data_IF_208028286757
#
_entry.id   IF_208028286757
#
_cell.length_a   1.000
_cell.length_b   1.000
_cell.length_c   1.000
_cell.angle_alpha   90.00
_cell.angle_beta   90.00
_cell.angle_gamma   90.00
#
_symmetry.space_group_name_H-M   'P 1'
#
loop_
_entity.id
_entity.type
_entity.pdbx_description
1 polymer ?
#
# COMPACT_ATOMS: atom_id res chain seq x y z
N UNK A 1 24.61 -13.14 3.92
CA UNK A 1 24.54 -12.98 5.27
C UNK A 1 23.11 -13.54 5.58
N UNK A 2 23.03 -14.30 6.98
CA UNK A 2 22.13 -14.71 7.47
C UNK A 2 21.67 -13.89 8.38
N UNK A 3 20.45 -13.51 8.47
CA UNK A 3 19.55 -12.81 9.47
C UNK A 3 18.89 -13.45 10.95
N UNK A 4 18.80 -12.99 11.88
CA UNK A 4 18.22 -13.95 12.89
C UNK A 4 16.84 -13.93 12.74
N UNK A 5 16.37 -12.25 12.45
CA UNK A 5 14.94 -11.86 12.40
C UNK A 5 14.95 -11.00 10.94
N UNK A 6 13.92 -11.09 10.16
CA UNK A 6 13.22 -10.67 9.40
C UNK A 6 11.62 -10.18 9.53
N UNK A 7 11.96 -8.87 8.86
CA UNK A 7 10.84 -7.73 8.89
C UNK A 7 10.49 -7.42 7.48
N UNK A 8 9.78 -8.03 6.72
CA UNK A 8 9.27 -7.84 5.05
C UNK A 8 8.02 -7.97 4.50
N UNK A 9 7.34 -7.27 5.38
CA UNK A 9 5.94 -7.22 5.81
C UNK A 9 5.21 -6.62 6.68
N UNK A 10 3.93 -6.28 6.79
CA UNK A 10 3.27 -4.98 7.39
C UNK A 10 3.89 -5.45 9.26
N UNK A 11 3.96 -4.22 9.41
CA UNK A 11 4.03 -4.12 11.07
C UNK A 11 2.81 -4.31 12.10
N UNK A 12 2.62 -5.12 12.98
CA UNK A 12 1.84 -5.21 13.40
C UNK A 12 0.96 -6.65 13.15
N UNK A 13 1.11 -7.39 12.18
CA UNK A 13 0.53 -8.30 11.90
C UNK A 13 0.82 -9.82 12.71
N UNK A 14 0.52 -10.20 13.34
CA UNK A 14 0.41 -11.40 14.76
C UNK A 14 1.05 -12.92 13.41
N UNK A 15 -0.10 -12.76 12.60
CA UNK A 15 -0.29 -13.74 11.73
C UNK A 15 1.33 -14.28 11.02
N UNK A 16 1.54 -12.96 10.36
CA UNK A 16 2.84 -13.08 9.77
C UNK A 16 4.53 -12.60 10.63
N UNK A 17 4.13 -12.58 11.97
CA UNK A 17 5.07 -12.73 13.00
C UNK A 17 6.01 -11.66 12.77
N UNK A 18 5.65 -9.96 12.88
CA UNK A 18 5.69 -8.70 12.38
C UNK A 18 5.22 -7.97 13.71
N UNK A 19 4.56 -8.38 14.40
CA UNK A 19 3.79 -7.80 15.54
C UNK A 19 5.00 -7.78 16.53
N UNK A 20 4.65 -6.72 17.57
CA UNK A 20 5.59 -6.65 19.06
C UNK A 20 6.21 -7.56 19.84
N UNK A 21 4.62 -8.86 20.19
CA UNK A 21 4.79 -9.62 20.63
C UNK A 21 5.97 -10.98 20.08
N UNK A 22 5.65 -11.19 18.49
CA UNK A 22 6.52 -12.03 18.20
C UNK A 22 7.69 -11.40 18.11
N UNK A 23 8.38 -10.53 17.75
CA UNK A 23 9.61 -9.80 17.75
C UNK A 23 10.31 -9.98 19.14
N UNK A 24 9.59 -9.52 20.38
CA UNK A 24 10.15 -10.23 21.45
C UNK A 24 10.81 -11.20 21.81
N UNK A 25 9.57 -12.24 21.15
CA UNK A 25 9.84 -13.85 21.55
C UNK A 25 11.15 -14.35 20.35
N UNK A 26 11.29 -13.51 19.58
CA UNK A 26 12.58 -13.72 18.23
C UNK A 26 14.24 -13.30 19.39
N UNK A 27 13.98 -11.59 19.86
CA UNK A 27 15.07 -11.25 20.69
C UNK A 27 15.53 -12.11 21.83
N UNK A 28 14.23 -12.43 22.50
CA UNK A 28 14.29 -13.23 23.72
C UNK A 28 15.21 -14.54 23.32
N UNK A 29 15.26 -15.52 22.40
CA UNK A 29 16.02 -16.31 21.73
C UNK A 29 17.29 -16.28 21.51
N UNK A 30 17.96 -14.73 21.59
CA UNK A 30 19.03 -14.39 21.13
C UNK A 30 19.52 -12.81 22.36
N UNK A 31 19.24 -13.60 23.32
CA UNK A 31 19.36 -12.86 24.46
C UNK A 31 21.48 -12.61 25.21
N UNK A 32 21.74 -11.58 24.87
CA UNK A 32 23.24 -11.55 24.94
C UNK A 32 24.17 -12.06 24.07
N UNK A 33 23.16 -12.18 22.55
CA UNK A 33 23.96 -12.32 21.46
C UNK A 33 23.74 -10.84 20.23
N UNK A 34 24.71 -10.87 19.31
CA UNK A 34 24.54 -10.12 18.37
C UNK A 34 22.85 -10.21 17.60
N UNK A 35 22.42 -9.61 17.35
CA UNK A 35 21.23 -9.87 16.35
C UNK A 35 21.18 -8.74 15.31
N UNK A 36 21.36 -9.61 14.01
CA UNK A 36 21.13 -9.05 12.56
C UNK A 36 19.76 -8.97 12.27
N UNK A 37 18.73 -8.01 12.04
CA UNK A 37 17.70 -7.78 11.45
C UNK A 37 17.25 -7.24 10.19
N UNK A 38 16.89 -8.26 9.30
CA UNK A 38 16.68 -7.46 7.73
C UNK A 38 15.29 -6.55 8.15
N UNK A 39 14.56 -5.73 7.19
CA UNK A 39 14.04 -4.86 7.50
C UNK A 39 13.81 -4.44 5.57
N UNK A 40 12.98 -4.68 5.33
CA UNK A 40 12.18 -4.57 3.71
C UNK A 40 10.47 -4.41 4.03
N UNK A 41 9.89 -3.40 4.86
CA UNK A 41 8.86 -2.98 5.26
C UNK A 41 8.09 -1.76 4.63
N UNK A 42 6.93 -1.26 4.10
CA UNK A 42 6.19 -0.27 4.14
C UNK A 42 5.77 0.53 5.03
N UNK A 43 5.89 -0.84 6.32
CA UNK A 43 5.50 -0.06 7.60
C UNK A 43 4.14 -0.63 8.07
N UNK A 44 3.50 0.17 8.51
CA UNK A 44 2.27 -0.39 9.74
C UNK A 44 1.45 0.30 10.73
N UNK A 45 1.39 -0.46 11.91
CA UNK A 45 0.87 -0.23 13.23
C UNK A 45 2.12 0.18 13.61
N UNK A 46 1.99 2.06 14.00
CA UNK A 46 3.13 2.92 14.60
C UNK A 46 3.58 2.23 16.12
N UNK A 47 2.51 1.65 16.83
CA UNK A 47 2.61 1.69 18.68
C UNK A 47 3.58 0.10 17.97
N UNK A 48 2.73 -0.77 17.49
CA UNK A 48 3.83 -2.01 17.64
C UNK A 48 5.51 -1.17 16.83
N UNK A 49 5.39 -0.47 15.96
CA UNK A 49 6.77 0.34 15.55
C UNK A 49 7.88 0.63 16.93
N UNK A 50 6.84 1.54 17.47
CA UNK A 50 7.73 2.14 18.54
C UNK A 50 8.32 1.45 19.67
N UNK A 51 7.05 -0.09 19.98
CA UNK A 51 6.98 -1.54 21.06
C UNK A 51 8.65 -1.99 20.49
N UNK A 52 8.80 -2.26 19.34
CA UNK A 52 9.74 -2.85 18.66
C UNK A 52 11.19 -2.50 18.92
N UNK A 53 11.06 -0.91 18.66
CA UNK A 53 11.85 0.00 18.57
C UNK A 53 12.55 0.38 19.94
N UNK A 54 11.42 0.24 21.23
CA UNK A 54 12.42 -0.21 22.12
C UNK A 54 13.07 -1.39 22.66
N UNK A 55 12.20 -2.25 22.28
CA UNK A 55 13.04 -4.05 21.94
C UNK A 55 14.21 -3.81 22.06
N UNK A 56 14.88 -3.60 20.61
CA UNK A 56 15.76 -2.79 20.10
C UNK A 56 17.01 -2.36 20.89
N UNK A 57 16.70 -1.30 21.78
CA UNK A 57 17.06 -0.28 22.15
C UNK A 57 17.37 -1.23 23.29
N UNK A 58 16.48 -2.14 24.03
CA UNK A 58 16.35 -2.98 25.14
C UNK A 58 17.93 -3.72 25.69
N UNK A 59 17.81 -4.86 24.08
CA UNK A 59 18.79 -5.93 23.90
C UNK A 59 20.30 -5.34 23.45
N UNK A 60 19.61 -4.07 22.61
CA UNK A 60 21.45 -3.04 22.74
C UNK A 60 22.71 -3.87 21.68
N UNK A 61 22.24 -4.67 21.32
CA UNK A 61 23.22 -5.38 19.92
C UNK A 61 22.71 -5.19 19.17
N UNK A 62 21.54 -4.80 18.54
CA UNK A 62 20.90 -5.32 17.06
C UNK A 62 21.52 -4.19 16.00
N UNK A 63 21.82 -4.62 14.59
CA UNK A 63 21.95 -4.74 13.19
C UNK A 63 21.04 -4.35 12.84
N UNK A 64 20.40 -3.10 11.89
CA UNK A 64 19.46 -3.13 10.95
C UNK A 64 19.52 -2.90 9.43
N UNK A 65 19.46 -3.97 8.86
CA UNK A 65 19.63 -4.15 7.32
C UNK A 65 18.48 -3.70 6.63
N UNK A 66 18.46 -2.57 6.50
CA UNK A 66 17.80 -1.79 5.46
C UNK A 66 17.80 -2.28 3.99
N UNK A 67 16.54 -2.74 3.31
CA UNK A 67 16.76 -3.28 1.86
C UNK A 67 15.02 -2.62 1.40
N UNK A 68 15.37 -2.96 0.07
CA UNK A 68 13.93 -2.88 -0.70
C UNK A 68 13.21 -1.03 -0.33
N UNK A 69 12.29 -1.31 -0.21
CA UNK A 69 11.59 0.09 0.60
C UNK A 69 11.47 -0.55 1.93
N UNK A 70 11.85 1.04 2.35
CA UNK A 70 11.84 0.93 3.90
C UNK A 70 10.87 1.96 4.02
N UNK A 71 9.87 2.07 4.56
CA UNK A 71 8.91 3.20 4.96
C UNK A 71 8.15 2.97 6.49
N UNK A 72 7.48 4.45 6.88
CA UNK A 72 6.66 4.53 7.79
C UNK A 72 7.49 4.11 9.15
N UNK A 73 6.03 3.11 9.76
CA UNK A 73 6.70 2.74 11.08
C UNK A 73 7.92 1.53 10.80
N UNK A 74 8.37 1.00 9.57
CA UNK A 74 9.50 0.70 9.53
C UNK A 74 10.81 0.94 10.14
N UNK A 75 10.71 2.49 9.41
CA UNK A 75 11.71 3.29 10.22
C UNK A 75 11.58 3.93 11.15
N UNK A 76 10.71 3.99 12.05
CA UNK A 76 10.52 3.88 13.80
C UNK A 76 11.16 2.94 14.59
N UNK A 77 10.98 1.52 13.76
CA UNK A 77 11.46 0.25 14.26
C UNK A 77 13.16 0.55 13.93
N UNK A 78 13.86 0.43 12.78
CA UNK A 78 14.93 0.75 13.07
C UNK A 78 15.85 1.48 13.49
N UNK A 79 15.08 2.73 13.99
CA UNK A 79 15.84 3.90 14.74
C UNK A 79 16.39 3.26 16.10
N UNK A 80 15.77 2.61 16.60
CA UNK A 80 16.13 1.07 17.76
C UNK A 80 17.17 0.77 17.61
N UNK A 81 17.95 0.25 16.73
CA UNK A 81 18.79 -0.22 16.38
C UNK A 81 20.35 0.60 16.67
N UNK A 82 21.42 -0.14 17.22
CA UNK A 82 22.62 0.22 17.40
C UNK A 82 23.54 0.66 16.26
N UNK A 83 23.09 -0.38 15.36
CA UNK A 83 23.71 -0.15 13.99
C UNK A 83 22.85 -0.12 12.90
N UNK A 84 22.69 0.62 11.85
CA UNK A 84 21.81 0.74 10.93
C UNK A 84 22.63 0.29 9.21
N UNK A 85 22.53 -0.46 8.65
CA UNK A 85 23.51 -0.19 7.43
C UNK A 85 22.11 -0.43 6.10
N UNK A 86 22.34 0.42 5.17
CA UNK A 86 21.21 0.74 4.40
C UNK A 86 21.75 -0.01 2.57
N UNK A 87 21.12 -0.97 2.08
CA UNK A 87 21.54 -1.44 0.94
C UNK A 87 22.15 -0.22 -0.12
N UNK A 88 22.56 0.19 -1.03
CA UNK A 88 22.84 1.10 -2.31
C UNK A 88 21.84 1.40 -2.77
N UNK A 89 20.87 0.78 -3.35
CA UNK A 89 19.91 0.50 -4.24
C UNK A 89 18.23 0.60 -3.34
N UNK A 90 18.50 0.56 -1.61
CA UNK A 90 17.01 0.73 -0.78
C UNK A 90 16.56 1.78 -1.02
N UNK A 91 15.33 2.09 -0.38
CA UNK A 91 14.52 3.43 -0.70
C UNK A 91 14.33 3.72 0.61
N UNK A 92 14.23 4.73 1.01
CA UNK A 92 13.85 5.04 2.81
C UNK A 92 12.84 5.90 2.65
N UNK A 93 11.66 6.07 3.74
CA UNK A 93 10.39 7.11 3.85
C UNK A 93 10.11 7.51 4.94
N UNK A 94 10.48 8.56 5.07
CA UNK A 94 9.35 9.39 6.87
C UNK A 94 8.47 9.79 6.05
N UNK A 95 7.17 10.11 6.55
CA UNK A 95 5.85 10.74 6.31
C UNK A 95 4.96 10.88 8.00
N UNK A 96 4.07 11.68 7.41
CA UNK A 96 3.58 12.20 8.71
C UNK A 96 2.73 10.74 9.11
N UNK A 97 2.12 11.11 10.75
CA UNK A 97 1.43 9.73 11.13
C UNK A 97 -0.21 10.37 9.91
N UNK A 98 -0.65 8.73 9.63
CA UNK A 98 -1.94 8.51 9.13
C UNK A 98 -2.94 7.60 10.04
N UNK A 99 -4.25 8.14 9.89
CA UNK A 99 -5.66 7.40 10.06
C UNK A 99 -6.06 6.77 8.95
N UNK A 100 -6.70 6.04 8.60
CA UNK A 100 -7.70 5.43 7.81
C UNK A 100 -9.32 6.26 8.51
N UNK A 101 -9.69 6.83 7.59
CA UNK A 101 -11.24 7.49 8.05
C UNK A 101 -12.33 7.19 6.48
N UNK A 102 -13.41 6.73 7.11
CA UNK A 102 -14.56 5.80 6.38
C UNK A 102 -15.50 5.93 6.77
N UNK A 103 -15.96 7.60 6.34
CA UNK A 103 -17.45 7.94 6.43
C UNK A 103 -18.58 7.68 5.27
N UNK A 104 -19.45 7.03 5.52
CA UNK A 104 -20.15 6.47 4.51
C UNK A 104 -22.03 6.75 4.86
N UNK A 105 -22.27 7.18 4.12
CA UNK A 105 -24.27 7.37 4.47
C UNK A 105 -24.38 8.87 3.90
N UNK A 106 -26.01 8.88 3.97
CA UNK A 106 -26.75 10.37 4.35
C UNK A 106 -26.73 11.16 5.76
N UNK A 107 -26.26 12.45 5.44
CA UNK A 107 -25.70 13.35 6.70
C UNK A 107 -26.28 14.21 6.47
N UNK A 108 -26.99 14.66 7.71
CA UNK A 108 -27.58 16.19 7.56
C UNK A 108 -27.01 17.25 8.28
N UNK A 109 -26.95 18.22 8.07
CA UNK A 109 -25.82 19.50 8.66
C UNK A 109 -25.01 19.66 10.08
N UNK A 110 -26.29 18.71 11.19
CA UNK A 110 -25.48 18.49 12.25
C UNK A 110 -24.66 17.38 11.95
N UNK A 111 -24.74 16.74 11.43
CA UNK A 111 -23.92 15.19 11.41
C UNK A 111 -22.65 15.50 10.57
N UNK A 112 -23.07 16.49 9.97
CA UNK A 112 -21.27 17.05 9.07
C UNK A 112 -20.72 18.13 10.06
N UNK A 113 -20.92 18.86 10.65
CA UNK A 113 -20.25 19.34 11.48
C UNK A 113 -19.90 18.52 12.93
N UNK A 114 -20.91 17.54 13.08
CA UNK A 114 -20.17 16.28 14.27
C UNK A 114 -18.72 15.72 13.62
N UNK A 115 -19.07 15.09 12.41
CA UNK A 115 -17.51 14.77 11.67
C UNK A 115 -16.82 15.61 11.28
N UNK A 116 -16.85 16.72 11.45
CA UNK A 116 -15.42 17.93 11.07
C UNK A 116 -15.14 18.37 12.60
N UNK A 117 -15.52 17.90 13.36
CA UNK A 117 -15.27 18.21 15.16
C UNK A 117 -14.22 17.09 15.10
N UNK A 118 -14.96 16.08 14.60
CA UNK A 118 -14.20 14.81 15.40
C UNK A 118 -12.92 14.37 14.42
N UNK A 119 -12.96 15.07 12.85
CA UNK A 119 -11.42 15.03 11.71
C UNK A 119 -10.53 16.08 12.44
N UNK A 120 -11.43 17.43 12.60
CA UNK A 120 -9.99 18.65 13.45
C UNK A 120 -9.33 17.96 14.71
N UNK A 121 -10.19 17.03 15.65
CA UNK A 121 -9.58 16.37 16.58
C UNK A 121 -8.72 15.69 16.22
N UNK A 122 -9.08 14.50 15.42
CA UNK A 122 -8.24 13.30 14.78
C UNK A 122 -6.90 14.37 14.15
N UNK A 123 -6.92 15.28 13.55
CA UNK A 123 -5.72 16.27 13.07
C UNK A 123 -4.92 16.41 14.16
N UNK A 124 -5.74 17.34 15.09
CA UNK A 124 -4.50 18.04 15.84
C UNK A 124 -3.75 16.18 16.96
N UNK A 125 -4.05 15.56 16.87
CA UNK A 125 -3.88 14.07 17.70
C UNK A 125 -2.65 13.61 16.76
N UNK A 126 -2.66 13.58 15.60
CA UNK A 126 -1.65 13.28 14.39
C UNK A 126 -0.55 14.37 14.52
N UNK A 127 -0.89 15.46 14.63
CA UNK A 127 0.16 16.80 14.73
C UNK A 127 0.79 16.16 15.87
N UNK A 128 0.38 16.27 16.67
CA UNK A 128 1.48 15.61 18.12
C UNK A 128 1.94 14.60 17.78
N UNK A 129 1.88 13.25 17.52
CA UNK A 129 2.33 12.39 16.99
C UNK A 129 3.37 12.50 16.40
N UNK A 130 3.18 13.51 14.93
CA UNK A 130 4.01 13.83 14.27
C UNK A 130 5.35 14.55 15.18
N UNK A 131 5.12 15.39 15.64
CA UNK A 131 5.67 16.32 16.80
C UNK A 131 6.76 14.88 17.28
N UNK A 132 6.24 14.12 17.86
CA UNK A 132 6.94 13.03 18.83
C UNK A 132 7.37 12.10 17.76
N UNK A 133 7.29 11.83 16.65
CA UNK A 133 7.99 11.24 15.51
C UNK A 133 9.50 12.05 15.34
N UNK A 134 8.77 13.64 15.04
CA UNK A 134 10.15 14.44 14.65
C UNK A 134 11.67 14.67 15.80
N UNK A 135 10.77 14.42 16.77
CA UNK A 135 11.77 14.45 18.07
C UNK A 135 12.65 13.35 17.91
N UNK A 136 12.15 11.78 17.95
CA UNK A 136 13.07 10.77 17.63
C UNK A 136 13.73 10.81 16.74
N UNK A 137 13.02 11.41 15.48
CA UNK A 137 14.08 11.45 14.44
C UNK A 137 15.06 12.14 14.76
N UNK A 138 15.06 13.09 14.81
CA UNK A 138 15.95 14.29 15.34
C UNK A 138 17.25 13.73 16.35
N UNK A 139 16.45 13.12 17.04
CA UNK A 139 17.81 12.35 18.14
C UNK A 139 18.38 11.53 17.59
N UNK A 140 18.61 10.73 16.63
CA UNK A 140 19.34 9.65 15.57
C UNK A 140 19.82 10.81 14.61
N UNK A 141 19.64 11.67 14.09
CA UNK A 141 20.18 12.57 13.10
C UNK A 141 20.65 13.87 13.52
N UNK A 142 21.77 13.42 14.29
CA UNK A 142 22.27 14.32 15.40
C UNK A 142 22.59 16.01 14.98
N UNK A 143 22.39 15.84 13.52
CA UNK A 143 22.88 17.25 12.83
C UNK A 143 21.38 18.58 12.66
N UNK A 144 20.55 17.85 12.25
CA UNK A 144 19.05 18.46 12.44
C UNK A 144 18.13 18.72 13.31
N UNK A 145 17.68 20.02 13.56
CA UNK A 145 16.37 20.08 14.08
C UNK A 145 15.19 19.53 14.18
N UNK A 146 14.25 19.71 15.25
CA UNK A 146 12.83 18.42 15.37
C UNK A 146 12.27 19.75 13.82
N UNK A 147 12.16 20.72 14.17
CA UNK A 147 11.44 21.26 13.00
C UNK A 147 11.96 21.03 11.49
N UNK A 148 13.13 20.68 11.44
CA UNK A 148 13.63 20.01 10.19
C UNK A 148 13.10 19.05 9.91
N UNK A 149 13.30 18.13 10.36
CA UNK A 149 12.49 16.65 10.32
C UNK A 149 10.96 16.84 10.40
N UNK A 150 10.51 17.70 11.35
CA UNK A 150 8.79 17.74 10.69
C UNK A 150 8.87 18.49 9.55
N UNK A 151 9.60 18.83 8.98
CA UNK A 151 8.88 19.53 7.99
C UNK A 151 9.60 18.40 6.23
N UNK A 152 10.54 17.29 6.73
CA UNK A 152 10.56 16.22 6.21
C UNK A 152 9.47 15.08 6.25
N UNK A 153 8.93 15.17 7.54
CA UNK A 153 7.69 13.96 7.30
C UNK A 153 6.81 14.63 6.65
N UNK A 154 6.49 16.19 6.50
CA UNK A 154 5.55 17.22 5.73
C UNK A 154 5.56 16.72 4.19
N UNK A 155 6.96 16.92 3.76
CA UNK A 155 7.04 16.68 2.39
C UNK A 155 7.10 15.25 2.17
N UNK A 156 7.09 14.23 3.01
CA UNK A 156 7.03 13.09 2.63
C UNK A 156 7.27 12.18 1.17
N UNK A 157 9.07 12.48 1.09
CA UNK A 157 9.65 11.98 0.28
C UNK A 157 10.54 11.01 0.54
N UNK A 158 10.63 10.13 -0.57
CA UNK A 158 11.83 9.01 -0.63
C UNK A 158 13.16 9.49 -1.03
N UNK A 159 14.02 8.65 0.05
CA UNK A 159 15.46 9.43 0.33
C UNK A 159 16.26 8.33 -0.69
N UNK A 160 16.92 8.35 -1.29
CA UNK A 160 18.40 7.34 -1.65
C UNK A 160 19.39 6.47 -0.49
N UNK A 161 19.76 6.03 -0.20
CA UNK A 161 20.98 5.41 0.58
C UNK A 161 21.73 6.66 0.83
N UNK A 162 22.07 7.23 0.08
CA UNK A 162 22.84 8.42 0.27
C UNK A 162 22.06 9.68 1.29
N UNK A 163 21.11 9.97 0.57
CA UNK A 163 19.91 11.00 1.34
C UNK A 163 19.97 10.74 2.79
N UNK A 164 19.59 9.46 2.82
CA UNK A 164 19.24 9.24 4.05
C UNK A 164 20.52 8.75 4.63
N UNK A 165 21.80 8.58 4.03
CA UNK A 165 23.11 8.96 5.36
C UNK A 165 23.16 10.60 5.40
N UNK A 166 22.80 10.94 4.84
CA UNK A 166 23.21 12.77 4.99
C UNK A 166 22.27 13.35 5.81
N UNK A 167 21.18 12.84 6.05
CA UNK A 167 20.09 13.01 6.88
C UNK A 167 20.55 12.34 8.43
N UNK A 168 21.20 11.26 8.34
CA UNK A 168 21.77 10.27 9.71
C UNK A 168 20.95 10.00 9.73
N UNK A 169 20.06 9.66 9.03
CA UNK A 169 19.12 8.03 9.59
C UNK A 169 19.95 6.98 9.41
N UNK A 170 20.92 6.46 8.92
CA UNK A 170 21.04 5.61 8.75
C UNK A 170 23.03 5.60 9.30
N UNK A 171 23.93 4.57 8.88
CA UNK A 171 25.07 4.87 9.57
C UNK A 171 26.49 4.31 8.50
N UNK A 172 25.99 3.27 7.70
CA UNK A 172 26.33 2.80 6.84
C UNK A 172 25.74 2.37 5.43
N UNK A 173 26.46 2.53 4.03
CA UNK A 173 25.33 2.36 3.28
C UNK A 173 25.90 0.68 2.38
N UNK A 174 25.97 -0.05 2.37
CA UNK A 174 26.28 -1.32 2.15
C UNK A 174 26.10 -1.64 0.19
N UNK A 175 27.52 -2.21 -0.09
CA UNK A 175 27.52 -2.01 -1.67
C UNK A 175 26.73 -3.14 -2.12
N UNK A 176 25.73 -2.89 -2.75
CA UNK A 176 24.61 -4.16 -3.23
C UNK A 176 24.43 -3.73 -4.82
N UNK A 177 24.38 -5.44 -5.65
CA UNK A 177 24.51 -5.31 -7.01
C UNK A 177 23.49 -5.06 -8.02
N UNK A 178 22.48 -5.06 -7.63
CA UNK A 178 20.90 -4.64 -8.10
C UNK A 178 19.89 -3.67 -7.95
N UNK A 179 19.57 -2.73 -8.51
CA UNK A 179 18.73 -1.44 -8.47
C UNK A 179 17.40 -2.03 -8.72
N UNK A 180 16.66 -1.59 -7.82
CA UNK A 180 15.27 -2.13 -8.16
C UNK A 180 14.79 -0.80 -9.44
N UNK A 181 13.98 -1.40 -10.24
CA UNK A 181 13.57 -0.77 -11.12
C UNK A 181 11.62 -0.02 -10.33
N UNK A 182 11.86 1.60 -10.65
CA UNK A 182 10.49 1.52 -10.21
C UNK A 182 9.52 1.34 -11.92
N UNK A 183 8.51 0.66 -11.37
CA UNK A 183 7.40 0.21 -12.54
C UNK A 183 6.20 0.94 -11.99
N UNK A 184 5.42 1.27 -12.79
CA UNK A 184 3.90 1.30 -12.44
C UNK A 184 3.13 0.71 -11.91
N UNK A 185 3.83 -0.70 -11.74
CA UNK A 185 2.92 -1.66 -10.65
C UNK A 185 3.40 -1.74 -9.51
N UNK A 186 4.52 -1.30 -9.22
CA UNK A 186 4.85 -0.44 -7.92
C UNK A 186 4.78 0.57 -7.45
N UNK A 187 4.19 1.78 -8.11
CA UNK A 187 4.00 2.68 -7.76
C UNK A 187 2.27 2.20 -7.41
N UNK A 188 1.28 1.87 -8.05
CA UNK A 188 0.62 1.00 -7.72
C UNK A 188 -0.19 0.81 -6.04
N UNK A 189 1.14 0.04 -5.37
CA UNK A 189 1.26 -0.99 -4.30
C UNK A 189 1.58 0.55 -3.55
N UNK A 190 2.46 1.21 -3.42
CA UNK A 190 2.48 2.66 -2.78
C UNK A 190 1.19 3.28 -2.78
N UNK A 191 0.59 3.27 -3.66
CA UNK A 191 -1.04 4.17 -3.42
C UNK A 191 -1.62 2.81 -2.83
N UNK A 192 -1.46 2.23 -2.77
CA UNK A 192 -2.62 1.18 -2.00
C UNK A 192 -2.59 1.23 -0.68
N UNK A 193 -1.37 1.34 -0.15
CA UNK A 193 -0.67 1.50 1.39
C UNK A 193 -0.62 2.86 1.51
N UNK A 194 -1.08 3.95 0.72
CA UNK A 194 -1.26 5.55 1.56
C UNK A 194 -0.46 5.98 1.31
N UNK A 195 0.76 5.31 0.41
CA UNK A 195 2.31 6.03 0.48
C UNK A 195 2.43 7.02 -0.90
N UNK A 196 2.93 8.41 -0.75
CA UNK A 196 3.36 9.22 -1.22
C UNK A 196 4.49 8.52 -2.87
N UNK A 197 4.32 9.02 -3.69
CA UNK A 197 5.48 8.85 -4.90
C UNK A 197 6.33 10.13 -4.82
N UNK A 198 6.23 10.79 -3.73
CA UNK A 198 7.70 11.76 -4.19
C UNK A 198 8.95 11.53 -4.39
N UNK A 199 9.40 12.46 -5.38
CA UNK A 199 10.78 11.66 -5.12
C UNK A 199 11.44 10.70 -5.43
N UNK A 200 10.33 9.80 -6.58
CA UNK A 200 10.87 8.27 -7.14
C UNK A 200 10.72 9.13 -8.91
N UNK A 201 11.71 8.53 -9.37
CA UNK A 201 11.05 8.71 -10.80
C UNK A 201 10.89 7.14 -11.13
N UNK A 202 9.07 7.22 -12.00
CA UNK A 202 8.95 6.25 -12.47
C UNK A 202 9.31 5.78 -13.47
N UNK A 203 9.78 4.81 -14.42
CA UNK A 203 9.83 4.67 -15.54
C UNK A 203 9.00 3.76 -15.87
N UNK A 204 8.06 4.04 -16.99
CA UNK A 204 6.96 3.21 -17.51
C UNK A 204 7.03 1.84 -18.01
N UNK A 205 6.26 0.79 -17.71
CA UNK A 205 6.62 -0.40 -17.33
C UNK A 205 7.33 -1.02 -18.94
N UNK A 206 8.66 -1.43 -19.02
CA UNK A 206 8.91 -1.94 -20.44
C UNK A 206 8.26 -3.81 -20.64
N UNK A 207 7.20 -4.06 -19.83
CA UNK A 207 5.97 -4.70 -19.82
C UNK A 207 4.66 -4.29 -20.39
N UNK A 208 4.59 -3.36 -21.02
CA UNK A 208 3.84 -2.92 -22.20
C UNK A 208 3.77 -4.17 -23.12
N UNK A 209 3.05 -4.78 -23.22
CA UNK A 209 2.67 -6.55 -23.63
C UNK A 209 2.60 -5.90 -25.64
N UNK A 210 4.44 -6.09 -25.95
CA UNK A 210 4.54 -7.02 -27.28
C UNK A 210 4.52 -5.38 -28.08
N UNK A 211 4.29 -3.61 -27.87
CA UNK A 211 3.91 -3.05 -29.16
C UNK A 211 5.38 -3.20 -30.31
N UNK A 212 6.64 -3.82 -29.76
CA UNK A 212 7.86 -3.62 -30.96
C UNK A 212 7.42 -5.00 -31.47
N UNK A 213 6.60 -6.10 -31.01
CA UNK A 213 6.47 -7.02 -32.02
C UNK A 213 5.47 -7.23 -33.21
N UNK A 214 4.60 -6.11 -32.50
CA UNK A 214 3.30 -5.56 -33.26
C UNK A 214 3.91 -4.45 -34.16
N UNK A 215 4.54 -3.67 -33.74
CA UNK A 215 5.10 -2.59 -34.99
C UNK A 215 6.08 -3.43 -36.15
N UNK A 216 6.71 -4.81 -35.64
CA UNK A 216 7.62 -4.74 -36.67
C UNK A 216 6.46 -6.05 -37.42
N UNK A 217 5.57 -6.52 -36.65
CA UNK A 217 4.72 -7.20 -38.05
C UNK A 217 4.00 -6.65 -39.13
N UNK A 218 3.59 -4.94 -38.33
CA UNK A 218 3.03 -4.05 -38.79
C UNK A 218 3.77 -3.19 -40.08
N UNK A 219 5.27 -3.23 -39.47
CA UNK A 219 6.04 -3.08 -40.80
C UNK A 219 6.68 -4.11 -41.97
N UNK A 220 5.99 -4.96 -41.81
CA UNK A 220 6.08 -6.29 -42.46
C UNK A 220 5.07 -6.66 -43.05
N UNK A 221 3.70 -6.15 -42.43
CA UNK A 221 2.45 -5.92 -43.53
C UNK A 221 2.50 -4.54 -44.34
N UNK A 222 3.43 -3.56 -43.75
CA UNK A 222 3.32 -2.41 -44.70
C UNK A 222 4.06 -2.44 -45.59
N UNK A 223 5.39 -3.33 -45.43
CA UNK A 223 5.75 -3.72 -46.94
C UNK A 223 5.12 -4.47 -48.04
N UNK A 224 4.27 -5.40 -47.81
CA UNK A 224 3.27 -6.26 -48.31
C UNK A 224 2.32 -5.29 -48.84
N UNK A 225 1.77 -4.68 -48.32
CA UNK A 225 0.71 -3.61 -48.63
C UNK A 225 0.80 -2.71 -49.89
N UNK A 226 2.18 -2.08 -50.08
CA UNK A 226 2.61 -0.78 -50.90
C UNK A 226 3.00 -1.01 -52.16
N UNK A 227 2.27 -1.27 -53.46
CA UNK A 227 2.24 -1.07 -54.66
C UNK A 227 3.40 -0.35 -55.47
N UNK A 228 4.47 -0.46 -55.69
CA UNK A 228 5.52 0.22 -56.50
C UNK A 228 5.03 1.25 -57.43
N UNK A 229 5.06 2.02 -56.62
CA UNK A 229 5.33 3.34 -57.68
C UNK A 229 5.59 4.88 -56.99
N UNK A 230 6.64 5.34 -58.12
CA UNK A 230 7.95 6.26 -57.73
C UNK A 230 6.69 8.00 -58.26
N UNK A 231 6.94 8.62 -57.59
CA UNK A 231 6.78 10.09 -58.22
C UNK A 231 7.23 11.54 -56.73
N UNK A 232 7.85 11.78 -57.15
CA UNK A 232 8.81 13.18 -56.46
C UNK A 232 7.98 13.75 -56.37
N UNK A 233 7.72 15.11 -55.50
CA UNK A 233 8.32 16.69 -54.98
C UNK A 233 7.95 17.17 -54.21
N UNK A 234 9.23 18.65 -53.95
CA UNK A 234 9.00 19.02 -52.52
C UNK A 234 7.75 20.40 -52.46
N UNK A 235 7.04 20.94 -51.79
CA UNK A 235 8.00 21.98 -50.54
C UNK A 235 6.73 22.06 -49.84
N UNK A 236 7.66 23.18 -48.14
CA UNK A 236 7.43 23.51 -47.65
C UNK A 236 6.26 24.46 -47.25
N UNK A 237 5.53 24.87 -46.35
CA UNK A 237 4.95 25.49 -45.11
C UNK A 237 4.53 25.16 -43.95
N UNK A 238 4.94 26.23 -43.06
CA UNK A 238 4.64 26.18 -41.81
C UNK A 238 3.49 26.64 -41.62
N UNK A 239 2.81 25.53 -40.20
CA UNK A 239 1.58 25.99 -39.07
C UNK A 239 1.93 25.45 -38.00
N UNK A 240 1.76 26.54 -36.90
CA UNK A 240 1.41 25.89 -35.72
C UNK A 240 1.86 24.98 -34.77
N UNK A 241 2.77 24.91 -34.24
CA UNK A 241 2.70 24.38 -32.54
C UNK A 241 1.42 24.19 -32.15
N UNK A 242 0.36 22.82 -31.88
CA UNK A 242 -0.45 22.69 -31.02
C UNK A 242 -0.26 22.64 -29.75
N UNK A 243 -0.92 23.52 -28.27
CA UNK A 243 -0.72 23.80 -27.46
C UNK A 243 -0.83 22.09 -26.36
N UNK A 244 -0.34 21.39 -26.25
CA UNK A 244 -0.77 20.07 -25.17
C UNK A 244 -1.73 20.49 -24.52
N UNK A 245 -2.90 20.10 -24.11
CA UNK A 245 -4.34 20.29 -23.28
C UNK A 245 -3.85 19.05 -22.69
N UNK A 246 -3.47 18.72 -21.03
CA UNK A 246 -3.30 17.11 -20.28
C UNK A 246 -4.45 16.57 -19.79
N UNK A 247 -5.75 17.96 -20.18
CA UNK A 247 -6.59 16.94 -19.54
C UNK A 247 -7.47 15.86 -19.95
N UNK A 248 -7.14 15.39 -21.43
CA UNK A 248 -8.02 14.60 -22.15
C UNK A 248 -7.21 13.36 -22.29
N UNK A 249 -6.37 12.95 -21.56
CA UNK A 249 -5.37 11.94 -21.61
C UNK A 249 -5.45 10.57 -21.63
N UNK A 250 -7.16 9.99 -21.03
CA UNK A 250 -7.52 8.89 -21.13
C UNK A 250 -8.28 8.68 -22.65
N UNK A 251 -8.98 10.01 -23.28
CA UNK A 251 -9.13 9.86 -24.26
C UNK A 251 -8.33 9.62 -25.64
N UNK A 252 -7.19 10.60 -25.65
CA UNK A 252 -6.31 10.26 -26.20
C UNK A 252 -5.76 8.88 -26.56
N UNK A 253 -5.52 8.13 -25.33
CA UNK A 253 -5.37 7.00 -24.71
C UNK A 253 -6.10 6.06 -25.76
N UNK A 254 -7.30 5.88 -25.19
CA UNK A 254 -8.32 4.95 -25.89
C UNK A 254 -8.17 5.39 -27.92
N UNK A 255 -7.87 6.73 -28.19
CA UNK A 255 -8.00 7.08 -29.35
C UNK A 255 -6.20 6.48 -30.47
N UNK A 256 -5.11 6.44 -29.63
CA UNK A 256 -3.91 6.01 -29.65
C UNK A 256 -3.36 7.29 -30.23
N UNK A 257 -3.65 8.49 -29.71
CA UNK A 257 -3.58 9.86 -30.11
C UNK A 257 -2.50 10.37 -28.95
N UNK A 258 -1.01 11.03 -29.64
CA UNK A 258 -0.53 11.72 -28.87
C UNK A 258 -1.13 12.67 -28.11
N UNK A 259 -1.76 13.28 -28.34
CA UNK A 259 -2.40 14.43 -27.65
C UNK A 259 -4.04 14.84 -29.05
N UNK A 260 -4.84 15.33 -28.12
CA UNK A 260 -6.23 15.80 -29.01
C UNK A 260 -6.11 17.39 -29.24
N UNK A 261 -5.69 17.82 -30.49
CA UNK A 261 -5.57 19.27 -30.69
C UNK A 261 -7.06 20.04 -30.44
N UNK A 262 -7.09 21.37 -29.68
CA UNK A 262 -8.18 22.10 -29.24
C UNK A 262 -7.69 23.13 -30.23
N UNK A 263 -8.35 23.55 -31.38
CA UNK A 263 -9.00 25.09 -31.77
C UNK A 263 -9.32 25.74 -31.56
N UNK A 264 -9.74 26.96 -31.05
CA UNK A 264 -11.16 28.20 -30.57
C UNK A 264 -12.18 27.42 -29.39
N UNK A 265 -11.34 26.00 -28.83
CA UNK A 265 -12.27 25.44 -27.03
C UNK A 265 -12.86 24.36 -27.69
N UNK A 266 -12.65 23.87 -29.14
CA UNK A 266 -13.42 22.64 -29.64
C UNK A 266 -12.28 21.77 -30.23
N UNK A 267 -12.30 20.57 -29.85
CA UNK A 267 -12.30 19.45 -30.42
C UNK A 267 -12.40 19.01 -31.62
N UNK A 268 -11.52 18.36 -32.58
CA UNK A 268 -12.47 17.72 -34.04
C UNK A 268 -11.58 16.17 -34.09
N UNK A 269 -12.71 15.03 -33.64
CA UNK A 269 -12.63 13.97 -33.90
C UNK A 269 -13.34 13.43 -35.27
N UNK A 270 -12.96 12.36 -35.52
CA UNK A 270 -13.06 11.72 -36.67
C UNK A 270 -14.50 10.60 -36.13
N UNK A 271 -15.55 10.40 -37.36
CA UNK A 271 -16.35 9.51 -37.01
C UNK A 271 -16.02 8.37 -36.62
N UNK A 272 -14.98 7.70 -36.52
CA UNK A 272 -14.30 6.27 -36.18
C UNK A 272 -13.62 6.44 -34.91
N UNK A 273 -13.06 7.48 -34.92
CA UNK A 273 -12.92 7.75 -33.08
C UNK A 273 -13.98 8.22 -32.20
N UNK A 274 -14.80 9.03 -32.48
CA UNK A 274 -16.16 8.69 -32.00
C UNK A 274 -16.97 7.28 -31.26
N UNK A 275 -16.71 6.55 -33.10
CA UNK A 275 -17.15 5.39 -32.50
C UNK A 275 -16.88 4.32 -31.53
N UNK A 276 -15.08 4.47 -31.93
CA UNK A 276 -14.15 3.81 -30.47
C UNK A 276 -14.58 4.36 -29.35
N UNK A 277 -14.94 5.81 -29.35
CA UNK A 277 -15.17 6.05 -27.59
C UNK A 277 -16.95 5.44 -27.73
N UNK A 278 -17.46 5.24 -28.07
CA UNK A 278 -19.29 5.09 -28.26
C UNK A 278 -18.97 3.42 -27.97
N UNK A 279 -18.01 2.71 -28.50
CA UNK A 279 -18.17 1.22 -28.32
C UNK A 279 -17.07 0.80 -26.71
N UNK A 280 -16.31 1.78 -26.28
CA UNK A 280 -15.76 1.78 -24.84
C UNK A 280 -16.94 2.18 -24.06
N UNK A 281 -17.73 3.08 -23.92
CA UNK A 281 -18.63 3.38 -22.85
C UNK A 281 -19.88 2.26 -22.72
N UNK A 282 -19.91 1.97 -24.14
CA UNK A 282 -20.87 0.20 -23.76
C UNK A 282 -20.20 -0.87 -23.06
N UNK A 283 -19.01 -0.60 -23.67
CA UNK A 283 -18.17 -1.83 -22.70
C UNK A 283 -18.16 -1.75 -21.48
N UNK A 284 -18.13 -0.21 -20.89
CA UNK A 284 -18.10 0.16 -19.61
C UNK A 284 -19.15 -0.37 -18.79
N UNK A 285 -20.58 0.28 -19.47
CA UNK A 285 -21.54 0.14 -18.97
C UNK A 285 -22.05 -1.24 -18.74
N UNK A 286 -21.82 -2.10 -19.87
CA UNK A 286 -22.27 -3.32 -19.59
C UNK A 286 -21.04 -4.17 -18.46
N UNK A 287 -19.91 -3.92 -18.05
CA UNK A 287 -19.22 -4.58 -16.76
C UNK A 287 -19.61 -3.86 -15.81
N UNK A 288 -20.22 -2.77 -15.87
CA UNK A 288 -20.78 -2.26 -14.23
C UNK A 288 -21.87 -2.66 -14.17
N UNK A 289 -23.03 -2.77 -15.14
CA UNK A 289 -24.02 -3.90 -14.64
C UNK A 289 -23.80 -5.11 -14.08
N UNK A 290 -22.93 -6.13 -14.67
CA UNK A 290 -21.73 -7.23 -14.68
C UNK A 290 -21.51 -7.50 -13.31
N UNK A 291 -20.76 -6.64 -12.96
CA UNK A 291 -20.18 -6.52 -11.42
C UNK A 291 -21.30 -5.91 -10.69
N UNK A 292 -22.19 -5.00 -10.87
CA UNK A 292 -23.60 -4.97 -10.17
C UNK A 292 -24.28 -6.12 -9.85
N UNK A 293 -24.65 -6.93 -10.78
CA UNK A 293 -25.50 -8.47 -10.68
C UNK A 293 -25.15 -9.37 -9.33
N UNK A 294 -23.18 -9.22 -9.59
CA UNK A 294 -22.49 -9.83 -9.05
C UNK A 294 -22.66 -10.04 -7.61
N UNK A 295 -22.41 -8.26 -7.04
CA UNK A 295 -22.32 -7.58 -6.18
C UNK A 295 -23.71 -8.04 -5.37
N UNK A 296 -24.87 -8.10 -5.74
CA UNK A 296 -26.25 -8.43 -5.54
C UNK A 296 -26.00 -9.73 -5.18
N UNK A 297 -25.73 -10.78 -5.62
CA UNK A 297 -25.26 -12.28 -5.40
C UNK A 297 -25.01 -12.31 -4.25
N UNK A 298 -23.17 -11.51 -4.12
CA UNK A 298 -22.74 -12.09 -3.28
C UNK A 298 -23.70 -11.57 -1.94
N UNK A 299 -24.56 -10.31 -1.74
CA UNK A 299 -24.81 -9.55 -0.40
C UNK A 299 -26.06 -10.48 0.16
N UNK A 300 -26.59 -11.61 -0.98
CA UNK A 300 -27.68 -12.52 -0.64
C UNK A 300 -27.08 -13.92 -0.32
N UNK A 301 -25.68 -14.05 -0.63
CA UNK A 301 -24.84 -15.16 -0.31
C UNK A 301 -24.72 -14.50 1.36
N UNK A 302 -24.18 -13.74 1.66
CA UNK A 302 -23.69 -13.15 3.42
C UNK A 302 -25.06 -13.16 4.09
N UNK A 303 -26.07 -12.73 3.22
CA UNK A 303 -27.65 -13.00 4.10
C UNK A 303 -27.95 -13.98 4.77
N UNK A 304 -27.64 -15.10 3.79
CA UNK A 304 -28.31 -16.80 3.84
C UNK A 304 -27.34 -16.93 4.89
N UNK A 305 -26.06 -16.60 4.61
CA UNK A 305 -24.74 -17.53 5.53
C UNK A 305 -25.16 -16.76 7.12
N UNK A 306 -25.24 -16.02 7.39
CA UNK A 306 -25.78 -15.07 8.41
C UNK A 306 -26.75 -15.56 8.88
N UNK A 307 -27.83 -15.59 8.43
CA UNK A 307 -29.10 -16.16 9.05
C UNK A 307 -28.93 -17.58 9.16
N UNK A 308 -27.88 -18.79 8.79
CA UNK A 308 -27.25 -19.83 9.30
C UNK A 308 -26.56 -19.75 10.44
N UNK A 309 -25.29 -19.05 10.54
CA UNK A 309 -24.80 -18.83 11.44
C UNK A 309 -25.76 -18.10 13.24
N UNK A 310 -26.66 -17.23 12.89
CA UNK A 310 -27.88 -17.12 13.99
C UNK A 310 -28.61 -18.09 13.95
N UNK A 311 -28.95 -18.96 13.24
CA UNK A 311 -30.16 -20.43 13.57
C UNK A 311 -28.93 -21.35 14.57
N UNK A 312 -27.76 -21.22 14.15
CA UNK A 312 -26.86 -22.62 14.73
C UNK A 312 -26.26 -22.49 15.98
N UNK A 313 -26.28 -20.69 16.03
CA UNK A 313 -26.37 -19.67 17.44
C UNK A 313 -27.02 -20.01 18.71
N UNK A 314 -28.63 -20.49 17.98
CA UNK A 314 -29.95 -20.43 18.88
C UNK A 314 -30.03 -21.63 18.70
N UNK A 315 -29.68 -22.86 18.09
CA UNK A 315 -29.79 -24.12 18.08
C UNK A 315 -29.31 -24.48 19.50
N UNK A 316 -29.91 -25.75 20.34
CA UNK A 316 -29.37 -26.18 21.36
C UNK A 316 -28.50 -27.31 20.58
N UNK A 317 -27.04 -27.40 21.73
CA UNK A 317 -25.65 -28.39 21.56
C UNK A 317 -26.47 -29.62 21.01
N UNK A 318 -26.20 -30.48 20.38
CA UNK A 318 -25.98 -31.97 19.81
C UNK A 318 -25.78 -32.67 21.27
N UNK A 319 -26.65 -33.88 21.26
CA UNK A 319 -26.43 -34.91 22.18
C UNK A 319 -24.86 -35.72 22.05
N UNK A 320 -24.04 -35.52 22.24
CA UNK A 320 -23.08 -36.44 21.89
C UNK A 320 -23.42 -37.61 22.75
N UNK A 321 -23.69 -38.80 22.73
CA UNK A 321 -23.64 -39.86 23.35
C UNK A 321 -22.58 -40.24 24.83
N UNK A 322 -23.05 -40.30 25.75
CA UNK A 322 -22.34 -40.17 26.91
C UNK A 322 -20.80 -41.07 27.02
N UNK A 323 -19.76 -39.68 27.73
CA UNK A 323 -18.98 -40.51 28.18
C UNK A 323 -19.22 -40.80 29.42
N UNK A 324 -19.18 -42.32 29.70
CA UNK A 324 -19.12 -42.53 31.09
C UNK A 324 -17.53 -42.81 31.80
N UNK A 325 -17.54 -41.53 32.42
CA UNK A 325 -16.75 -41.74 33.27
C UNK A 325 -17.26 -41.51 35.04
N UNK A 326 -17.40 -43.00 35.36
CA UNK A 326 -17.68 -43.15 36.92
C UNK A 326 -16.54 -42.38 37.72
N UNK A 327 -17.06 -41.64 38.53
CA UNK A 327 -16.91 -41.13 40.02
C UNK A 327 -18.40 -40.29 40.51
N UNK A 328 -18.60 -40.71 41.80
CA UNK A 328 -19.52 -40.57 42.60
C UNK A 328 -19.82 -39.04 42.84
N UNK A 329 -21.56 -38.62 43.18
CA UNK A 329 -21.73 -37.46 43.74
C UNK A 329 -21.79 -36.10 42.47
N UNK A 330 -21.98 -36.13 41.61
CA UNK A 330 -22.64 -35.23 40.75
C UNK A 330 -23.73 -35.70 39.76
N UNK A 331 -24.95 -35.48 39.56
CA UNK A 331 -25.83 -35.79 37.99
C UNK A 331 -24.79 -35.56 37.13
N UNK A 332 -24.66 -36.45 36.24
CA UNK A 332 -24.52 -35.87 34.83
C UNK A 332 -25.38 -35.25 34.09
N UNK A 333 -25.01 -33.63 33.88
CA UNK A 333 -25.45 -32.76 33.34
C UNK A 333 -24.78 -33.36 31.74
N UNK A 334 -26.24 -33.49 30.76
CA UNK A 334 -25.90 -33.50 29.38
C UNK A 334 -25.27 -32.13 29.23
N UNK A 335 -24.35 -32.29 27.67
CA UNK A 335 -23.78 -30.92 27.31
C UNK A 335 -24.71 -30.04 27.27
N UNK A 336 -25.93 -29.98 26.82
CA UNK A 336 -27.25 -29.45 26.80
C UNK A 336 -27.45 -28.52 27.61
N UNK A 337 -27.93 -29.46 28.95
CA UNK A 337 -27.97 -28.42 30.32
C UNK A 337 -27.04 -27.87 30.63
N UNK A 338 -25.38 -28.07 30.50
CA UNK A 338 -24.58 -27.29 30.81
C UNK A 338 -24.69 -25.95 30.09
N UNK A 339 -24.55 -25.87 28.84
CA UNK A 339 -24.38 -24.84 27.73
C UNK A 339 -25.86 -24.04 28.01
N UNK A 340 -27.10 -23.97 28.70
CA UNK A 340 -28.06 -23.18 28.80
C UNK A 340 -28.45 -22.97 30.44
N UNK A 341 -27.42 -23.17 31.04
CA UNK A 341 -27.12 -22.57 32.38
C UNK A 341 -25.97 -21.62 32.67
N UNK A 342 -25.43 -21.68 31.52
CA UNK A 342 -23.94 -20.43 31.49
C UNK A 342 -24.51 -19.55 30.50
N UNK A 343 -25.41 -20.10 29.76
CA UNK A 343 -25.82 -18.79 28.46
C UNK A 343 -26.72 -17.27 29.47
N UNK A 344 -27.42 -17.97 30.52
CA UNK A 344 -27.74 -16.68 31.60
C UNK A 344 -26.79 -16.39 32.57
N UNK A 345 -25.74 -16.21 32.44
CA UNK A 345 -24.64 -15.81 33.04
C UNK A 345 -23.53 -14.51 32.49
N UNK A 346 -24.04 -14.72 31.04
CA UNK A 346 -22.65 -14.04 29.85
C UNK A 346 -24.21 -12.73 29.90
#
# INVERSE_FOLDING_TARGET
>A
MYYQIIIDDYIGDWWLGTDKQSIRRQLDRHKDEHVDVKISSLGGSLDDGLDIRQQFIDHGDVTAHLHGFVASAATVVAMGAKHIVMGKYALFLVHQCSNEVFEWGQMNATDLQTLIDRLQKNKEDNEKIDGVLAAMYASRCKNHSQEELLDLLKESKWLTAQEALDWGFIDEIAEDDVAPEMTNALARKFNAAGLPLTGLEIQPDSTAFGFHTVLESLKAIKDMLTPKNKLAACDDTSTKLAIMDKKFTNVASLLNLEAIAITDGSATLTADQLQAIEDRLNELQSQHQADADTIAERDKTISGLEAQVKNLQQAPADTTAKVDEASADNRPMNSKEMFNQIKDLI
#
